data_IF_679186362173
#
_entry.id   IF_679186362173
#
_cell.length_a   1.000
_cell.length_b   1.000
_cell.length_c   1.000
_cell.angle_alpha   90.00
_cell.angle_beta   90.00
_cell.angle_gamma   90.00
#
_symmetry.space_group_name_H-M   'P 1'
#
loop_
_entity.id
_entity.type
_entity.pdbx_description
1 polymer ?
#
# COMPACT_ATOMS: atom_id res chain seq x y z
N UNK A 1 -22.00 9.07 7.97
CA UNK A 1 -22.01 7.90 7.59
C UNK A 1 -21.02 7.64 7.23
N UNK A 2 -20.32 6.70 8.35
CA UNK A 2 -18.55 7.07 8.26
C UNK A 2 -17.95 5.62 8.79
N UNK A 3 -19.22 4.68 8.32
CA UNK A 3 -19.35 3.31 8.29
C UNK A 3 -18.55 2.68 6.56
N UNK A 4 -17.19 2.59 6.46
CA UNK A 4 -16.76 2.23 5.76
C UNK A 4 -15.12 1.74 5.48
N UNK A 5 -15.24 -0.08 5.10
CA UNK A 5 -13.97 -0.50 5.34
C UNK A 5 -12.59 0.23 5.43
N UNK A 6 -12.19 1.42 4.81
CA UNK A 6 -11.01 2.07 4.62
C UNK A 6 -10.67 3.80 5.52
N UNK A 7 -12.08 4.21 5.76
CA UNK A 7 -11.88 5.61 5.83
C UNK A 7 -11.11 5.93 7.44
N UNK A 8 -11.20 5.00 8.55
CA UNK A 8 -9.89 4.71 9.52
C UNK A 8 -8.63 4.47 9.30
N UNK A 9 -8.72 3.32 8.51
CA UNK A 9 -6.98 2.91 7.55
C UNK A 9 -6.24 4.34 7.25
N UNK A 10 -7.58 5.23 6.34
CA UNK A 10 -6.96 6.70 5.54
C UNK A 10 -6.45 7.38 6.91
N UNK A 11 -7.47 7.94 7.81
CA UNK A 11 -7.42 8.50 8.98
C UNK A 11 -6.24 8.53 9.57
N UNK A 12 -5.65 7.02 9.54
CA UNK A 12 -4.49 6.76 10.60
C UNK A 12 -3.45 7.14 9.49
N UNK A 13 -3.17 6.89 8.38
CA UNK A 13 -2.55 7.45 7.48
C UNK A 13 -1.83 8.52 7.12
N UNK A 14 -2.85 9.54 7.10
CA UNK A 14 -2.87 10.96 7.12
C UNK A 14 -3.10 11.93 8.18
N UNK A 15 -3.44 11.46 9.63
CA UNK A 15 -3.68 12.42 10.25
C UNK A 15 -3.09 12.04 11.93
N UNK A 16 -2.55 10.48 11.14
CA UNK A 16 -1.83 10.49 13.24
C UNK A 16 -0.35 9.76 12.70
N UNK A 17 -0.18 9.49 10.98
CA UNK A 17 1.59 9.37 10.71
C UNK A 17 2.16 10.30 10.32
N UNK A 18 3.68 10.12 10.96
CA UNK A 18 4.56 10.85 9.78
C UNK A 18 4.98 10.74 8.62
N UNK A 19 5.89 11.43 8.00
CA UNK A 19 6.49 11.07 6.79
C UNK A 19 7.02 9.25 6.90
N UNK A 20 8.06 9.52 7.79
CA UNK A 20 8.70 8.68 8.33
C UNK A 20 8.36 6.80 8.58
N UNK A 21 6.99 7.40 9.17
CA UNK A 21 5.76 6.21 9.64
C UNK A 21 5.29 5.76 7.90
N UNK A 22 4.80 7.07 7.02
CA UNK A 22 4.47 6.45 5.99
C UNK A 22 5.25 5.52 4.95
N UNK A 23 7.01 6.44 4.90
CA UNK A 23 7.57 5.64 4.26
C UNK A 23 7.81 3.85 5.00
N UNK A 24 8.10 4.00 6.25
CA UNK A 24 8.19 2.66 6.61
C UNK A 24 7.07 1.36 5.90
N UNK A 25 5.47 1.77 6.54
CA UNK A 25 4.21 1.18 5.86
C UNK A 25 4.72 0.19 4.54
N UNK A 26 5.03 1.60 3.65
CA UNK A 26 5.18 1.69 2.35
C UNK A 26 5.79 0.39 2.22
N UNK A 27 7.32 0.21 2.77
CA UNK A 27 8.51 -0.47 2.64
C UNK A 27 8.38 -2.26 2.80
N UNK A 28 7.21 -1.89 4.16
CA UNK A 28 6.93 -3.37 4.73
C UNK A 28 6.28 -4.01 4.00
N UNK A 29 5.32 -3.08 3.31
CA UNK A 29 4.21 -3.87 2.49
C UNK A 29 4.15 -4.07 1.31
N UNK A 30 4.99 -3.37 0.54
CA UNK A 30 6.17 -3.97 -0.30
C UNK A 30 6.80 -5.08 -0.33
N UNK A 31 7.58 -5.10 0.58
CA UNK A 31 8.36 -6.39 1.31
C UNK A 31 7.65 -7.88 1.32
N UNK A 32 6.17 -7.90 1.75
CA UNK A 32 5.65 -8.58 2.47
C UNK A 32 4.82 -8.99 0.79
N UNK A 33 4.45 -8.28 -0.31
CA UNK A 33 3.93 -8.24 -1.42
C UNK A 33 5.14 -9.30 -2.42
N UNK A 34 6.63 -8.93 -2.21
CA UNK A 34 7.47 -9.22 -3.08
C UNK A 34 7.48 -11.00 -2.35
N UNK A 35 6.96 -11.06 -1.20
CA UNK A 35 7.53 -12.60 -0.58
C UNK A 35 6.22 -13.68 -1.06
N UNK A 36 6.87 -13.62 -2.40
CA UNK A 36 5.73 -14.43 -3.12
C UNK A 36 4.15 -14.75 -3.22
N UNK A 37 3.55 -13.39 -3.16
CA UNK A 37 2.59 -12.86 -3.29
C UNK A 37 2.28 -12.37 -5.45
N UNK A 38 1.36 -13.48 -6.00
CA UNK A 38 1.70 -13.37 -7.61
C UNK A 38 -0.28 -12.80 -8.04
N UNK A 39 0.19 -12.61 -9.46
CA UNK A 39 -1.27 -12.40 -9.94
C UNK A 39 -2.37 -13.48 -9.81
N UNK A 40 -3.56 -13.52 -9.76
CA UNK A 40 -4.24 -12.04 -9.80
C UNK A 40 -4.41 -11.17 -8.41
N UNK A 41 -3.51 -12.19 -7.37
CA UNK A 41 -3.74 -11.05 -5.81
C UNK A 41 -2.91 -9.97 -5.37
N UNK A 42 -1.73 -10.16 -6.38
CA UNK A 42 -0.89 -8.62 -6.57
C UNK A 42 -1.69 -7.91 -7.16
N UNK A 43 -2.56 -7.67 -8.33
CA UNK A 43 -3.45 -6.31 -8.84
C UNK A 43 -4.58 -6.38 -8.06
N UNK A 44 -5.46 -6.94 -7.05
CA UNK A 44 -6.22 -6.94 -6.20
C UNK A 44 -5.87 -5.86 -4.91
N UNK A 45 -4.57 -6.77 -4.45
CA UNK A 45 -3.63 -5.71 -2.82
C UNK A 45 -3.51 -4.36 -3.89
N UNK A 46 -2.98 -4.38 -4.96
CA UNK A 46 -2.76 -2.56 -5.04
C UNK A 46 -4.14 -1.72 -5.67
N UNK A 47 -5.08 -2.12 -5.58
CA UNK A 47 -6.47 -1.84 -5.86
C UNK A 47 -6.95 -2.00 -4.27
N UNK A 48 -6.74 -2.69 -3.29
CA UNK A 48 -7.39 -2.80 -2.18
C UNK A 48 -6.58 -1.35 -1.21
N UNK A 49 -5.35 -1.24 -1.55
CA UNK A 49 -4.12 0.20 -0.76
C UNK A 49 -4.86 0.95 -1.34
N UNK A 50 -4.88 1.26 -2.68
CA UNK A 50 -5.35 2.50 -3.55
C UNK A 50 -6.59 3.14 -3.12
N UNK A 51 -7.49 1.95 -2.63
CA UNK A 51 -9.30 2.49 -1.90
C UNK A 51 -8.68 2.76 -0.69
N UNK A 52 -7.98 2.29 0.25
CA UNK A 52 -7.57 3.07 1.55
C UNK A 52 -6.77 4.24 1.50
N UNK A 53 -6.01 4.38 0.22
CA UNK A 53 -5.24 5.67 0.21
C UNK A 53 -4.44 5.63 -0.94
N UNK A 54 -4.88 6.61 -2.25
CA UNK A 54 -4.61 6.86 -3.39
C UNK A 54 -2.85 6.89 -3.82
N UNK A 55 -2.93 7.62 -2.67
CA UNK A 55 -0.87 7.63 -2.81
C UNK A 55 -0.38 6.88 -2.20
N UNK A 56 -0.42 6.36 -0.88
CA UNK A 56 0.57 5.20 -0.47
C UNK A 56 0.36 4.31 -1.53
N UNK A 57 -1.05 3.82 -2.06
CA UNK A 57 -1.50 2.46 -2.75
C UNK A 57 -0.23 2.60 -4.05
N UNK A 58 -0.72 4.10 -4.89
CA UNK A 58 0.40 4.11 -6.09
C UNK A 58 2.16 3.96 -5.72
N UNK A 59 2.79 4.40 -4.18
CA UNK A 59 4.15 4.48 -3.85
C UNK A 59 4.57 2.98 -3.49
N UNK A 60 3.31 2.25 -3.58
CA UNK A 60 3.77 0.28 -2.94
C UNK A 60 3.42 0.05 -4.36
N UNK A 61 3.32 -0.04 -4.96
CA UNK A 61 2.84 -0.61 -6.28
C UNK A 61 3.81 -0.18 -7.31
N UNK A 62 4.25 1.08 -6.97
CA UNK A 62 5.50 1.15 -7.82
C UNK A 62 6.61 0.69 -7.59
N UNK A 63 7.19 0.86 -5.90
CA UNK A 63 8.06 0.25 -5.35
C UNK A 63 8.14 -1.64 -5.41
N UNK A 64 6.58 -2.39 -5.85
CA UNK A 64 6.91 -3.37 -5.95
C UNK A 64 7.32 -3.56 -7.73
N UNK A 65 6.70 -3.18 -8.86
CA UNK A 65 7.22 -3.05 -9.93
C UNK A 65 8.57 -2.68 -10.34
N UNK A 66 8.80 -1.86 -9.94
CA UNK A 66 10.31 -1.41 -9.60
C UNK A 66 11.40 -2.60 -9.63
N UNK A 67 10.91 -3.14 -8.32
CA UNK A 67 11.74 -4.00 -7.51
C UNK A 67 11.70 -5.24 -8.59
N UNK A 68 10.26 -5.68 -8.77
CA UNK A 68 10.07 -6.83 -10.03
C UNK A 68 11.40 -6.49 -11.76
N UNK A 69 11.37 -5.25 -11.87
CA UNK A 69 11.99 -5.27 -12.98
C UNK A 69 13.19 -5.40 -12.74
N UNK A 70 13.81 -5.52 -11.80
CA UNK A 70 15.34 -5.49 -11.67
C UNK A 70 15.76 -6.81 -11.09
N UNK A 71 14.87 -7.65 -11.16
CA UNK A 71 14.95 -8.80 -11.10
C UNK A 71 15.22 -9.70 -12.64
#
# INVERSE_FOLDING_TARGET
>A
RDDDDVGQANTLINKVMDDAARDRLVNNVTGHLLNGVEEPVLSRAFAYWRNIDKTIGDRIATAVLDARAKR
#
